data_IF_788135582985
#
_entry.id   IF_788135582985
#
_cell.length_a   1.000
_cell.length_b   1.000
_cell.length_c   1.000
_cell.angle_alpha   90.00
_cell.angle_beta   90.00
_cell.angle_gamma   90.00
#
_symmetry.space_group_name_H-M   'P 1'
#
loop_
_entity.id
_entity.type
_entity.pdbx_description
1 polymer ?
#
# COMPACT_ATOMS: atom_id res chain seq x y z
N UNK A 1 -46.82 22.07 -6.74
CA UNK A 1 -46.27 20.70 -5.94
C UNK A 1 -45.50 20.23 -6.43
N UNK A 2 -45.17 19.88 -8.00
CA UNK A 2 -44.43 19.04 -8.76
C UNK A 2 -42.55 19.16 -8.31
N UNK A 3 -42.44 20.71 -8.48
CA UNK A 3 -41.32 21.55 -8.42
C UNK A 3 -40.48 21.06 -6.63
N UNK A 4 -41.19 21.04 -5.92
CA UNK A 4 -41.00 20.96 -4.41
C UNK A 4 -40.74 19.77 -4.64
N UNK A 5 -40.82 18.68 -5.49
CA UNK A 5 -40.51 17.02 -5.14
C UNK A 5 -39.68 16.73 -5.94
N UNK A 6 -39.20 17.85 -7.04
CA UNK A 6 -38.20 17.92 -7.81
C UNK A 6 -36.94 18.26 -6.92
N UNK A 7 -37.28 19.27 -6.23
CA UNK A 7 -35.83 20.11 -5.19
C UNK A 7 -35.78 19.10 -4.54
N UNK A 8 -36.42 18.24 -3.67
CA UNK A 8 -36.77 18.08 -2.12
C UNK A 8 -35.56 16.29 -3.05
N UNK A 9 -35.88 15.30 -4.25
CA UNK A 9 -34.96 14.35 -4.77
C UNK A 9 -33.99 14.88 -4.89
N UNK A 10 -33.50 15.93 -5.30
CA UNK A 10 -31.92 16.30 -6.48
C UNK A 10 -31.20 16.64 -4.78
N UNK A 11 -31.49 17.07 -3.80
CA UNK A 11 -31.10 17.46 -2.73
C UNK A 11 -30.85 15.99 -1.67
N UNK A 12 -31.63 15.32 -1.94
CA UNK A 12 -30.94 13.76 -1.37
C UNK A 12 -29.99 12.96 -2.33
N UNK A 13 -30.28 12.69 -3.53
CA UNK A 13 -29.82 12.53 -4.76
C UNK A 13 -27.57 13.24 -4.11
N UNK A 14 -27.84 14.88 -4.22
CA UNK A 14 -26.91 15.29 -4.16
C UNK A 14 -26.15 14.90 -2.39
N UNK A 15 -26.82 14.47 -1.54
CA UNK A 15 -26.58 14.38 -0.04
C UNK A 15 -25.72 12.41 -0.19
N UNK A 16 -26.64 11.76 -1.07
CA UNK A 16 -26.29 10.27 -1.46
C UNK A 16 -24.94 10.55 -2.32
N UNK A 17 -24.35 10.92 -2.86
CA UNK A 17 -23.31 11.49 -3.82
C UNK A 17 -22.35 11.63 -2.59
N UNK A 18 -22.71 12.46 -1.68
CA UNK A 18 -21.79 13.14 -0.74
C UNK A 18 -21.48 12.07 0.20
N UNK A 19 -22.49 11.22 0.66
CA UNK A 19 -21.69 10.26 1.31
C UNK A 19 -21.41 8.81 0.82
N UNK A 20 -21.46 8.78 -0.69
CA UNK A 20 -20.99 8.19 -1.40
C UNK A 20 -19.38 8.15 -1.71
N UNK A 21 -19.05 9.38 -1.26
CA UNK A 21 -17.46 9.69 -1.59
C UNK A 21 -16.75 9.30 -0.26
N UNK A 22 -17.10 9.64 0.96
CA UNK A 22 -17.10 9.44 2.15
C UNK A 22 -15.35 8.75 2.33
N UNK A 23 -15.12 7.65 1.80
CA UNK A 23 -14.51 6.59 1.63
C UNK A 23 -12.94 7.72 1.21
N UNK A 24 -13.14 8.19 0.28
CA UNK A 24 -11.63 8.91 -0.47
C UNK A 24 -11.09 9.94 0.35
N UNK A 25 -11.97 10.33 1.44
CA UNK A 25 -11.53 11.35 2.54
C UNK A 25 -10.16 10.76 3.50
N UNK A 26 -10.55 9.26 4.11
CA UNK A 26 -9.12 8.96 4.40
C UNK A 26 -7.86 8.62 4.21
N UNK A 27 -7.73 8.98 2.51
CA UNK A 27 -6.81 8.64 2.06
C UNK A 27 -6.23 10.13 1.59
N UNK A 28 -7.42 11.17 1.34
CA UNK A 28 -6.89 12.15 0.77
C UNK A 28 -6.17 13.03 2.41
N UNK A 29 -7.08 12.72 3.52
CA UNK A 29 -6.77 13.38 4.74
C UNK A 29 -5.11 12.71 4.60
N UNK A 30 -4.59 11.57 5.03
CA UNK A 30 -3.52 11.25 5.29
C UNK A 30 -2.28 11.74 4.50
N UNK A 31 -3.11 11.72 3.23
CA UNK A 31 -1.92 12.21 2.15
C UNK A 31 -1.65 13.92 2.83
N UNK A 32 -2.58 14.59 3.04
CA UNK A 32 -2.48 16.24 3.45
C UNK A 32 -1.59 15.91 4.87
N UNK A 33 -1.71 15.09 5.60
CA UNK A 33 -1.13 15.37 6.66
C UNK A 33 -2.18 14.94 8.12
N UNK A 34 -3.18 15.34 7.84
CA UNK A 34 -4.32 15.68 8.61
C UNK A 34 -4.20 14.63 9.76
N UNK A 35 -4.16 13.25 9.68
CA UNK A 35 -4.06 12.29 10.56
C UNK A 35 -3.22 10.63 10.37
N UNK A 36 -2.71 10.32 10.89
CA UNK A 36 -1.38 9.28 10.88
C UNK A 36 -2.19 7.94 9.56
N UNK A 37 -1.72 7.64 8.61
CA UNK A 37 -1.36 6.70 7.57
C UNK A 37 -2.85 5.81 7.84
N UNK A 38 -2.56 4.69 8.63
CA UNK A 38 -3.19 3.43 9.54
C UNK A 38 -4.50 4.52 9.87
N UNK A 39 -4.70 5.82 10.34
CA UNK A 39 -6.16 6.22 10.85
C UNK A 39 -7.04 6.39 9.55
N UNK A 40 -6.12 7.35 8.53
CA UNK A 40 -7.07 7.16 7.16
C UNK A 40 -7.18 6.23 6.55
N UNK A 41 -6.53 4.91 6.30
CA UNK A 41 -7.07 3.46 6.22
C UNK A 41 -8.30 2.89 6.76
N UNK A 42 -8.07 2.60 7.99
CA UNK A 42 -9.46 2.53 8.53
C UNK A 42 -10.73 3.45 8.73
N UNK A 43 -10.31 4.68 8.28
CA UNK A 43 -11.95 5.78 7.89
C UNK A 43 -12.02 5.21 6.71
N UNK A 44 -11.19 5.17 5.50
CA UNK A 44 -12.08 4.48 4.49
C UNK A 44 -12.20 3.14 4.52
N UNK A 45 -12.26 2.01 5.23
CA UNK A 45 -12.79 0.84 5.62
C UNK A 45 -14.37 0.97 6.02
N UNK A 46 -13.96 1.87 7.38
CA UNK A 46 -15.22 2.06 8.01
C UNK A 46 -16.21 2.93 7.24
N UNK A 47 -16.11 4.17 6.43
CA UNK A 47 -16.50 4.51 5.43
C UNK A 47 -17.37 3.51 4.09
N UNK A 48 -16.75 2.48 3.79
CA UNK A 48 -17.05 1.67 3.16
C UNK A 48 -18.64 1.44 2.63
N UNK A 49 -18.82 0.89 3.62
CA UNK A 49 -20.52 0.40 3.86
C UNK A 49 -21.26 1.18 3.72
N UNK A 50 -21.50 2.24 4.97
CA UNK A 50 -21.97 3.63 4.51
C UNK A 50 -22.18 4.09 2.87
N UNK A 51 -20.99 4.20 2.23
CA UNK A 51 -21.07 4.45 0.75
C UNK A 51 -21.74 3.70 -0.33
N UNK A 52 -21.37 2.19 0.01
CA UNK A 52 -22.04 1.17 -0.66
C UNK A 52 -23.92 1.18 -0.37
N UNK A 53 -24.25 1.38 1.20
CA UNK A 53 -25.45 2.26 0.76
C UNK A 53 -25.94 2.82 0.18
N UNK A 54 -25.31 4.25 0.14
CA UNK A 54 -26.05 5.57 -0.53
C UNK A 54 -25.49 5.10 -1.95
N UNK A 55 -25.00 4.21 -2.40
CA UNK A 55 -24.74 4.01 -3.82
C UNK A 55 -25.92 3.00 -4.12
N UNK A 56 -26.10 2.26 -3.22
CA UNK A 56 -27.30 1.02 -3.75
C UNK A 56 -28.87 2.01 -3.64
N UNK A 57 -28.97 3.18 -2.90
CA UNK A 57 -29.79 4.23 -2.61
C UNK A 57 -29.91 4.91 -4.13
N UNK A 58 -29.15 5.41 -4.51
CA UNK A 58 -28.89 6.49 -5.64
C UNK A 58 -29.26 5.10 -6.87
N UNK A 59 -28.44 3.94 -7.29
CA UNK A 59 -28.64 2.99 -8.34
C UNK A 59 -30.25 2.42 -7.87
N UNK A 60 -31.22 2.39 -6.88
CA UNK A 60 -32.62 2.63 -7.28
C UNK A 60 -33.19 3.51 -7.82
N UNK A 61 -32.95 4.75 -7.31
CA UNK A 61 -33.71 6.08 -7.89
C UNK A 61 -33.07 6.03 -9.63
N UNK A 62 -32.02 5.62 -10.08
CA UNK A 62 -31.69 5.61 -11.39
C UNK A 62 -32.68 4.95 -12.41
N UNK A 63 -32.31 3.37 -11.73
CA UNK A 63 -33.67 2.16 -12.29
C UNK A 63 -35.36 2.95 -12.30
N UNK A 64 -35.64 3.80 -11.29
CA UNK A 64 -36.75 4.19 -11.23
C UNK A 64 -36.94 5.21 -12.54
N UNK A 65 -35.89 6.18 -12.43
CA UNK A 65 -35.84 7.04 -13.61
C UNK A 65 -35.74 6.15 -14.53
N UNK A 66 -35.21 5.77 -15.16
CA UNK A 66 -35.06 4.79 -16.72
C UNK A 66 -35.80 3.62 -16.63
N UNK A 67 -36.68 2.86 -16.03
CA UNK A 67 -37.68 1.93 -16.22
C UNK A 67 -39.05 2.42 -15.80
N UNK A 68 -40.07 3.09 -17.13
CA UNK A 68 -40.87 3.52 -16.44
C UNK A 68 -41.90 2.00 -15.87
N UNK A 69 -41.64 0.87 -16.27
CA UNK A 69 -42.27 -0.42 -14.80
C UNK A 69 -41.35 -0.52 -13.73
N UNK A 70 -42.82 0.28 -12.89
CA UNK A 70 -42.31 0.37 -11.42
C UNK A 70 -41.78 -1.60 -10.92
N UNK A 71 -42.88 -2.14 -11.59
CA UNK A 71 -42.57 -3.63 -11.21
C UNK A 71 -41.02 -4.36 -11.53
N UNK A 72 -40.87 -3.90 -12.99
CA UNK A 72 -39.54 -4.48 -13.74
C UNK A 72 -38.25 -3.54 -12.69
N UNK A 73 -38.80 -2.34 -12.65
CA UNK A 73 -37.18 -1.46 -11.61
C UNK A 73 -37.10 -1.96 -10.54
N UNK A 74 -38.31 -2.61 -9.76
CA UNK A 74 -38.22 -3.34 -8.50
C UNK A 74 -37.50 -4.29 -8.37
N UNK A 75 -38.08 -5.51 -9.40
CA UNK A 75 -37.41 -6.36 -9.78
C UNK A 75 -35.72 -6.15 -10.39
N UNK A 76 -35.16 -5.33 -11.03
CA UNK A 76 -33.87 -5.59 -11.26
C UNK A 76 -33.36 -4.62 -10.09
N UNK A 77 -33.55 -3.93 -9.40
CA UNK A 77 -33.28 -3.56 -8.11
C UNK A 77 -32.94 -4.56 -7.06
N UNK A 78 -33.74 -5.11 -6.59
CA UNK A 78 -33.94 -6.24 -5.63
C UNK A 78 -32.94 -7.41 -6.20
N UNK A 79 -32.53 -7.72 -7.32
CA UNK A 79 -31.64 -9.12 -8.07
C UNK A 79 -30.39 -8.35 -7.79
N UNK A 80 -30.25 -6.35 -8.04
CA UNK A 80 -28.46 -6.11 -8.03
C UNK A 80 -28.48 -6.53 -6.59
N UNK A 81 -28.98 -6.01 -5.82
CA UNK A 81 -29.27 -6.26 -4.20
C UNK A 81 -28.59 -7.61 -3.70
N UNK A 82 -29.37 -8.91 -4.36
CA UNK A 82 -28.44 -10.12 -4.28
C UNK A 82 -27.21 -10.52 -4.48
N UNK A 83 -27.26 -10.13 -5.68
CA UNK A 83 -26.06 -9.69 -6.47
C UNK A 83 -24.81 -9.25 -5.61
N UNK A 84 -24.88 -8.09 -4.97
CA UNK A 84 -24.43 -7.28 -4.03
C UNK A 84 -23.94 -8.00 -2.66
N UNK A 85 -25.25 -8.39 -2.58
CA UNK A 85 -25.57 -9.11 -0.76
C UNK A 85 -24.64 -10.88 -0.82
N UNK A 86 -24.53 -11.36 -2.24
CA UNK A 86 -23.69 -12.32 -2.49
C UNK A 86 -22.19 -12.37 -2.15
N UNK A 87 -22.13 -11.40 -3.49
CA UNK A 87 -20.44 -10.62 -3.32
C UNK A 87 -20.11 -10.09 -1.98
N UNK A 88 -20.60 -9.63 -0.96
CA UNK A 88 -20.48 -9.44 -0.03
C UNK A 88 -20.24 -11.10 0.91
N UNK A 89 -20.97 -11.28 1.12
CA UNK A 89 -21.18 -12.22 2.07
C UNK A 89 -19.98 -13.65 1.35
N UNK A 90 -19.77 -13.84 0.48
CA UNK A 90 -18.85 -14.81 -0.28
C UNK A 90 -17.21 -14.06 -0.38
N UNK A 91 -17.46 -12.50 -0.10
CA UNK A 91 -16.31 -11.84 -0.95
C UNK A 91 -15.38 -11.09 0.49
N UNK A 92 -16.27 -10.70 1.82
CA UNK A 92 -15.95 -9.96 2.67
C UNK A 92 -15.92 -10.70 3.75
N UNK A 93 -17.00 -11.36 4.02
CA UNK A 93 -17.24 -12.57 5.19
C UNK A 93 -16.47 -13.84 5.40
N UNK A 94 -15.38 -13.68 4.67
CA UNK A 94 -14.49 -14.99 4.22
C UNK A 94 -12.96 -14.61 5.33
N UNK A 95 -12.40 -14.70 5.84
CA UNK A 95 -11.38 -14.14 6.22
C UNK A 95 -10.56 -13.96 5.01
N UNK A 96 -9.74 -13.29 4.46
CA UNK A 96 -9.07 -13.52 3.17
C UNK A 96 -8.04 -14.37 3.41
N UNK A 97 -8.33 -15.52 2.90
CA UNK A 97 -7.20 -16.36 2.31
C UNK A 97 -6.78 -15.87 1.80
N UNK A 98 -4.90 -15.51 2.09
CA UNK A 98 -3.79 -14.90 1.28
C UNK A 98 -4.15 -15.23 -0.28
N UNK A 99 -5.26 -15.29 -0.93
CA UNK A 99 -5.79 -15.67 -2.11
C UNK A 99 -4.41 -14.98 -3.38
N UNK A 100 -3.96 -13.73 -2.92
CA UNK A 100 -2.87 -12.60 -3.42
C UNK A 100 -1.91 -13.54 -3.63
N UNK A 101 -1.30 -13.97 -2.35
CA UNK A 101 -0.15 -14.88 -1.45
C UNK A 101 0.90 -13.49 -1.17
N UNK A 102 0.41 -12.48 -0.44
CA UNK A 102 1.00 -11.04 -0.45
C UNK A 102 0.65 -10.25 0.59
N UNK A 103 -0.13 -11.40 1.61
CA UNK A 103 -0.32 -10.76 2.83
C UNK A 103 0.91 -11.31 3.91
N UNK A 104 0.33 -9.92 4.95
CA UNK A 104 1.13 -10.53 6.26
C UNK A 104 2.77 -10.70 6.35
N UNK A 105 3.23 -10.30 5.44
CA UNK A 105 4.82 -9.37 4.94
C UNK A 105 4.85 -8.20 5.00
N UNK A 106 5.83 -7.28 5.87
CA UNK A 106 6.30 -6.17 5.89
C UNK A 106 7.44 -5.98 6.16
N UNK A 107 8.29 -6.19 6.06
CA UNK A 107 9.75 -6.18 5.82
C UNK A 107 10.58 -7.13 5.34
N UNK A 108 11.26 -6.83 4.54
CA UNK A 108 11.93 -7.60 3.09
C UNK A 108 13.44 -7.18 3.15
N UNK A 109 13.84 -8.33 2.83
CA UNK A 109 15.78 -7.93 2.86
C UNK A 109 15.94 -8.98 1.84
N UNK A 110 16.92 -8.66 1.24
CA UNK A 110 17.85 -9.38 0.84
C UNK A 110 18.48 -10.30 1.14
N UNK A 111 19.34 -10.34 2.30
CA UNK A 111 20.21 -10.97 3.32
C UNK A 111 18.95 -11.41 4.46
N UNK A 112 19.03 -12.64 3.91
CA UNK A 112 18.00 -12.87 5.60
C UNK A 112 18.44 -13.33 6.78
N UNK A 113 19.77 -13.97 6.46
CA UNK A 113 20.82 -14.05 7.37
C UNK A 113 21.30 -13.35 8.34
N UNK A 114 22.50 -12.02 7.34
CA UNK A 114 22.40 -11.25 8.13
C UNK A 114 21.76 -9.76 7.37
N UNK A 115 20.28 -9.34 8.09
CA UNK A 115 19.72 -8.51 7.16
C UNK A 115 20.48 -6.76 7.58
N UNK A 116 20.48 -6.31 6.64
CA UNK A 116 21.23 -4.60 6.58
C UNK A 116 20.33 -3.82 8.05
N UNK A 117 20.82 -3.51 9.01
CA UNK A 117 20.87 -2.90 10.15
C UNK A 117 20.49 -1.40 10.29
N UNK A 118 19.13 -0.49 10.54
CA UNK A 118 18.96 0.61 10.69
C UNK A 118 19.83 1.13 11.77
N UNK A 119 20.37 2.73 12.02
CA UNK A 119 20.70 3.75 12.50
C UNK A 119 20.02 4.05 12.79
N UNK A 120 19.87 5.20 11.72
CA UNK A 120 19.42 6.47 11.50
C UNK A 120 17.58 6.47 11.54
N UNK A 121 17.48 5.85 11.54
CA UNK A 121 15.74 5.49 11.38
C UNK A 121 14.92 4.90 12.55
N UNK A 122 16.05 4.49 13.84
CA UNK A 122 15.49 4.18 15.02
C UNK A 122 14.24 4.49 15.40
N UNK A 123 14.46 5.96 15.81
CA UNK A 123 13.39 6.91 16.36
C UNK A 123 12.55 7.37 15.10
N UNK A 124 12.13 7.07 14.28
CA UNK A 124 11.77 7.97 13.40
C UNK A 124 9.85 7.35 13.36
N UNK A 125 9.75 9.03 13.57
CA UNK A 125 7.97 9.13 13.76
C UNK A 125 7.16 8.27 13.57
N UNK A 126 5.90 7.39 14.20
CA UNK A 126 4.89 6.91 13.58
C UNK A 126 5.27 5.22 13.48
N UNK A 127 6.20 5.04 13.94
CA UNK A 127 6.65 3.49 13.58
C UNK A 127 5.83 3.18 14.97
N UNK A 128 5.41 1.68 15.24
CA UNK A 128 5.24 0.43 15.55
C UNK A 128 5.48 -0.79 15.31
N UNK A 129 5.97 -1.21 14.09
CA UNK A 129 6.59 -2.39 13.73
C UNK A 129 7.92 -2.38 14.32
N UNK A 130 8.60 -3.32 15.30
CA UNK A 130 9.89 -3.56 15.16
C UNK A 130 10.68 -4.07 14.43
N UNK A 131 11.96 -3.54 14.70
CA UNK A 131 13.44 -4.13 13.74
C UNK A 131 13.75 -5.24 13.74
N UNK A 132 13.25 -6.87 14.79
CA UNK A 132 13.47 -7.36 14.85
C UNK A 132 12.50 -8.67 13.56
N UNK A 133 13.84 -9.23 12.93
CA UNK A 133 13.32 -10.25 12.09
C UNK A 133 13.48 -11.24 12.42
N UNK A 134 12.49 -12.29 12.54
CA UNK A 134 12.56 -13.34 13.35
C UNK A 134 12.04 -14.10 12.60
N UNK A 135 12.58 -15.72 12.66
CA UNK A 135 12.82 -16.68 11.17
C UNK A 135 11.75 -16.86 10.84
N UNK A 136 10.41 -16.67 11.06
CA UNK A 136 8.83 -16.86 11.00
C UNK A 136 8.70 -15.58 9.02
N UNK A 137 9.25 -14.19 10.16
CA UNK A 137 9.62 -13.30 8.69
C UNK A 137 10.07 -14.10 7.85
N UNK A 138 11.41 -14.61 8.20
CA UNK A 138 12.11 -14.85 6.90
C UNK A 138 10.92 -16.72 5.86
N UNK A 139 10.79 -17.19 6.89
CA UNK A 139 9.89 -17.91 6.38
C UNK A 139 8.81 -17.51 5.22
N UNK A 140 7.95 -16.99 5.84
CA UNK A 140 6.99 -16.30 4.81
C UNK A 140 7.35 -15.34 3.96
N UNK A 141 8.51 -14.32 4.12
CA UNK A 141 9.11 -13.64 2.98
C UNK A 141 9.42 -14.64 1.59
N UNK A 142 10.48 -16.12 2.34
CA UNK A 142 10.73 -17.40 0.99
C UNK A 142 9.83 -17.68 0.44
N UNK A 143 8.85 -17.62 1.24
CA UNK A 143 7.05 -18.75 0.63
C UNK A 143 7.02 -17.51 -0.75
N UNK A 144 7.06 -16.79 -0.32
CA UNK A 144 6.20 -15.14 -1.02
C UNK A 144 6.95 -14.60 -2.16
N UNK A 145 8.08 -14.37 -1.62
CA UNK A 145 9.12 -13.45 -2.72
C UNK A 145 10.38 -13.95 -2.71
N UNK A 146 10.66 -15.46 -3.08
CA UNK A 146 12.10 -16.40 -3.39
C UNK A 146 13.06 -15.79 -4.09
N UNK A 147 12.45 -14.51 -4.86
CA UNK A 147 13.36 -13.75 -6.10
C UNK A 147 14.15 -12.89 -5.39
N UNK A 148 13.73 -12.15 -4.23
CA UNK A 148 14.66 -11.45 -3.66
C UNK A 148 16.02 -12.04 -2.75
N UNK A 149 17.03 -11.37 -3.42
CA UNK A 149 18.05 -11.86 -3.50
C UNK A 149 18.84 -10.42 -3.36
N UNK A 150 20.47 -10.84 -2.71
CA UNK A 150 21.35 -9.90 -3.18
C UNK A 150 21.20 -9.46 -4.56
N UNK A 151 21.85 -8.00 -4.50
CA UNK A 151 22.48 -7.62 -6.34
C UNK A 151 23.75 -7.73 -6.30
N UNK A 152 24.71 -8.34 -7.36
CA UNK A 152 26.16 -9.03 -7.26
C UNK A 152 26.24 -8.00 -8.77
N UNK A 153 27.54 -7.05 -8.06
CA UNK A 153 28.26 -6.27 -9.36
C UNK A 153 29.44 -6.21 -9.64
N UNK A 154 29.95 -6.32 -10.91
CA UNK A 154 31.51 -6.00 -10.69
C UNK A 154 32.35 -4.84 -10.71
N UNK A 155 31.03 -3.82 -10.44
CA UNK A 155 31.58 -2.51 -9.69
C UNK A 155 32.51 -2.26 -8.38
N UNK A 156 33.78 -1.65 -8.27
CA UNK A 156 33.97 -1.49 -7.50
C UNK A 156 33.09 -1.07 -5.93
N UNK A 157 33.16 -1.26 -5.10
CA UNK A 157 32.26 -0.98 -3.68
C UNK A 157 31.95 0.55 -3.63
N UNK A 158 33.04 1.17 -3.99
CA UNK A 158 32.76 3.21 -3.89
C UNK A 158 31.60 3.42 -4.92
N UNK A 159 31.96 2.59 -6.19
CA UNK A 159 30.84 2.79 -7.34
C UNK A 159 29.46 2.32 -7.24
N UNK A 160 29.26 1.09 -7.13
CA UNK A 160 28.35 0.71 -6.09
C UNK A 160 27.97 1.36 -5.32
N UNK A 161 28.53 2.13 -4.19
CA UNK A 161 27.55 2.99 -3.58
C UNK A 161 27.00 4.01 -4.01
N UNK A 162 27.65 4.83 -5.36
CA UNK A 162 27.77 5.90 -5.37
C UNK A 162 26.10 5.72 -6.40
N UNK A 163 26.53 4.36 -7.16
CA UNK A 163 25.28 3.97 -8.06
C UNK A 163 23.94 3.97 -7.48
N UNK A 164 24.18 3.41 -6.42
CA UNK A 164 23.19 2.49 -5.28
C UNK A 164 22.04 3.93 -4.93
N UNK A 165 23.05 5.06 -4.27
CA UNK A 165 22.57 6.18 -3.37
C UNK A 165 22.05 7.13 -4.52
N UNK A 166 22.43 7.08 -6.08
CA UNK A 166 21.94 7.58 -7.03
C UNK A 166 20.77 7.61 -7.75
N UNK A 167 20.50 5.97 -8.24
CA UNK A 167 18.97 5.06 -8.04
C UNK A 167 18.01 5.64 -7.01
N UNK A 168 18.69 5.43 -5.60
CA UNK A 168 17.47 5.77 -4.85
C UNK A 168 17.09 6.76 -4.88
N UNK A 169 17.33 8.25 -5.30
CA UNK A 169 17.03 9.30 -5.65
C UNK A 169 16.35 9.72 -7.31
N UNK A 170 16.54 8.98 -8.00
CA UNK A 170 16.14 8.61 -9.02
C UNK A 170 14.66 7.61 -8.61
N UNK A 171 14.43 6.87 -8.36
CA UNK A 171 13.44 6.43 -7.74
C UNK A 171 12.45 6.96 -6.60
N UNK A 172 13.06 8.77 -6.34
CA UNK A 172 12.78 9.54 -5.44
C UNK A 172 11.95 9.24 -3.58
N UNK A 173 13.15 8.15 -3.53
CA UNK A 173 13.19 7.74 -2.18
C UNK A 173 13.85 9.19 -1.11
N UNK A 174 13.49 9.72 -0.23
CA UNK A 174 13.96 10.74 0.40
C UNK A 174 15.10 10.02 1.62
N UNK A 175 16.04 10.84 1.26
CA UNK A 175 17.77 10.17 2.07
C UNK A 175 17.62 10.81 3.29
N UNK A 176 17.44 9.60 4.30
CA UNK A 176 17.73 10.04 6.03
C UNK A 176 18.69 10.54 6.26
N UNK A 177 19.72 9.41 5.83
CA UNK A 177 21.62 9.45 6.06
C UNK A 177 21.99 8.77 5.32
N UNK A 178 23.52 9.04 5.29
CA UNK A 178 24.56 7.93 4.75
C UNK A 178 25.67 7.94 5.16
N UNK A 179 26.52 6.84 5.17
CA UNK A 179 27.74 6.88 5.76
C UNK A 179 28.51 5.99 4.22
N UNK A 180 29.36 6.64 3.58
CA UNK A 180 29.90 6.17 2.35
C UNK A 180 31.38 5.20 3.12
N UNK A 181 31.47 5.69 4.12
CA UNK A 181 32.87 4.86 5.50
C UNK A 181 31.90 3.22 5.40
N UNK A 182 31.03 3.18 5.75
CA UNK A 182 30.40 1.67 6.33
C UNK A 182 29.32 1.18 5.09
N UNK A 183 29.65 2.18 3.22
CA UNK A 183 28.67 1.58 2.73
C UNK A 183 27.21 1.46 2.89
N UNK A 184 26.82 2.45 3.52
CA UNK A 184 25.43 2.31 4.02
C UNK A 184 24.84 3.54 3.65
N UNK A 185 23.41 3.85 3.16
CA UNK A 185 22.49 4.62 3.88
C UNK A 185 21.06 4.36 4.01
N UNK A 186 20.46 4.99 4.41
CA UNK A 186 19.03 4.89 5.17
C UNK A 186 18.09 5.86 3.99
N UNK A 187 16.94 5.29 3.97
CA UNK A 187 16.04 6.22 2.87
C UNK A 187 14.59 5.41 3.55
N UNK A 188 13.52 7.00 3.28
CA UNK A 188 12.18 6.61 3.27
C UNK A 188 11.20 7.01 2.06
N UNK A 189 10.14 5.21 1.76
CA UNK A 189 9.84 5.47 0.36
C UNK A 189 8.21 5.58 0.95
N UNK A 190 7.60 6.20 -0.10
CA UNK A 190 5.61 6.45 0.63
C UNK A 190 4.55 6.10 -0.40
N UNK A 191 3.91 5.57 0.18
CA UNK A 191 2.69 4.99 -0.42
C UNK A 191 2.15 6.13 -0.81
N UNK A 192 1.20 6.05 -2.14
CA UNK A 192 1.26 7.62 -3.26
C UNK A 192 -0.02 8.11 -2.85
N UNK A 193 -1.44 7.11 -1.98
CA UNK A 193 -2.55 7.12 -1.60
C UNK A 193 -2.86 8.04 0.32
N UNK A 194 -2.29 6.61 0.73
CA UNK A 194 -1.98 6.85 2.31
C UNK A 194 -1.12 7.67 2.96
N UNK A 195 0.25 7.58 2.09
CA UNK A 195 1.32 7.80 2.74
C UNK A 195 2.20 6.92 4.10
N UNK A 196 1.75 5.80 3.35
CA UNK A 196 2.39 4.87 4.18
C UNK A 196 3.76 4.94 4.35
N UNK A 197 5.01 4.72 5.56
CA UNK A 197 6.16 4.65 5.32
C UNK A 197 7.05 3.71 5.39
N UNK A 198 7.87 3.74 4.32
CA UNK A 198 8.65 2.41 4.43
C UNK A 198 10.24 2.46 4.52
N UNK A 199 10.59 2.53 5.51
CA UNK A 199 12.15 2.76 5.56
C UNK A 199 12.98 1.79 4.96
N UNK A 200 13.70 1.89 4.42
CA UNK A 200 14.76 1.25 3.72
C UNK A 200 15.72 1.68 3.57
N UNK A 201 16.93 0.60 4.06
CA UNK A 201 18.66 0.68 4.53
C UNK A 201 18.91 -0.20 3.23
N UNK A 202 20.18 0.19 2.96
CA UNK A 202 20.91 -0.52 1.63
C UNK A 202 22.34 0.03 2.02
N UNK A 203 22.79 -1.74 2.15
CA UNK A 203 24.54 -1.87 2.77
C UNK A 203 24.87 -2.48 1.66
N UNK A 204 26.59 -1.50 1.17
CA UNK A 204 27.60 -2.23 0.17
C UNK A 204 28.81 -2.43 0.22
N UNK A 205 29.05 -3.96 0.46
CA UNK A 205 30.31 -4.40 0.61
C UNK A 205 31.29 -4.71 -0.58
N UNK A 206 32.02 -5.19 -0.32
CA UNK A 206 32.95 -5.82 -1.47
C UNK A 206 32.89 -7.15 -1.93
N UNK A 207 32.71 -8.21 -2.50
CA UNK A 207 32.38 -9.32 -3.09
C UNK A 207 33.27 -9.80 -3.97
N UNK A 208 34.31 -10.78 -3.87
CA UNK A 208 35.57 -10.82 -4.63
C UNK A 208 36.10 -9.62 -5.42
N UNK A 209 35.94 -9.75 -6.82
CA UNK A 209 36.29 -8.48 -7.84
C UNK A 209 35.75 -7.57 -7.67
N UNK A 210 34.18 -7.49 -7.21
CA UNK A 210 33.01 -6.53 -7.45
C UNK A 210 32.32 -6.22 -5.97
N UNK A 211 30.94 -6.16 -6.08
CA UNK A 211 30.29 -5.82 -4.70
C UNK A 211 29.10 -6.69 -4.60
N UNK A 212 28.49 -6.81 -3.33
CA UNK A 212 26.97 -7.08 -3.48
C UNK A 212 26.72 -5.78 -2.77
N UNK A 213 24.83 -5.59 -2.74
CA UNK A 213 24.43 -4.90 -2.53
C UNK A 213 23.15 -5.34 -1.74
N UNK A 214 23.55 -5.27 -0.47
CA UNK A 214 21.97 -5.66 0.20
C UNK A 214 20.83 -4.94 0.44
N UNK A 215 19.97 -4.87 0.22
CA UNK A 215 18.90 -3.95 0.70
C UNK A 215 17.97 -4.87 2.01
N UNK A 216 17.53 -3.59 2.58
CA UNK A 216 16.00 -4.14 3.17
C UNK A 216 15.12 -2.99 3.52
N UNK A 217 13.73 -3.51 3.06
CA UNK A 217 12.67 -2.70 3.39
C UNK A 217 11.73 -2.83 4.39
N UNK A 218 11.35 -2.03 5.48
CA UNK A 218 10.66 -2.27 6.40
C UNK A 218 9.86 -1.10 6.84
N UNK A 219 8.26 -1.58 6.64
CA UNK A 219 6.60 -1.02 6.76
C UNK A 219 7.00 -0.06 7.90
N UNK A 220 6.68 0.88 8.63
CA UNK A 220 6.64 1.32 9.90
C UNK A 220 5.36 1.06 10.41
N UNK A 221 4.29 0.49 9.90
CA UNK A 221 2.70 0.64 10.53
C UNK A 221 2.34 -0.96 9.99
N UNK A 222 1.37 -1.78 10.31
CA UNK A 222 0.14 -2.41 9.86
C UNK A 222 1.21 -4.07 9.18
N UNK A 223 0.71 -5.07 9.77
CA UNK A 223 0.88 -5.95 9.72
C UNK A 223 1.32 -7.04 8.29
N UNK A 224 1.07 -6.45 7.35
CA UNK A 224 1.33 -6.50 5.98
C UNK A 224 1.84 -5.11 4.68
N UNK A 225 2.53 -5.47 4.07
CA UNK A 225 2.80 -4.18 3.05
C UNK A 225 2.26 -4.29 1.50
N UNK A 226 1.56 -5.57 1.59
CA UNK A 226 0.67 -6.12 -0.01
C UNK A 226 1.66 -6.55 -0.58
N UNK A 227 3.06 -6.78 -0.65
CA UNK A 227 4.70 -6.65 -1.71
C UNK A 227 5.12 -5.41 -1.96
N UNK A 228 4.81 -4.27 -1.67
CA UNK A 228 5.37 -3.04 -1.78
C UNK A 228 6.55 -3.15 -1.69
N UNK A 229 7.01 -3.91 -0.23
CA UNK A 229 8.71 -4.25 -0.31
C UNK A 229 9.60 -4.59 -1.26
N UNK A 230 9.20 -5.69 -1.27
CA UNK A 230 9.51 -6.60 -2.27
C UNK A 230 10.17 -5.87 -3.75
N UNK A 231 8.81 -5.36 -4.09
CA UNK A 231 8.11 -4.34 -5.37
C UNK A 231 9.48 -3.02 -5.68
N UNK A 232 9.80 -2.51 -4.22
CA UNK A 232 10.30 -1.52 -4.03
C UNK A 232 11.90 -2.34 -4.42
N UNK A 233 12.57 -3.13 -4.12
CA UNK A 233 13.62 -3.48 -4.28
C UNK A 233 14.00 -3.96 -6.09
N UNK A 234 12.79 -4.70 -6.10
CA UNK A 234 13.07 -5.04 -7.78
C UNK A 234 13.04 -3.80 -8.38
N UNK A 235 12.15 -2.38 -8.20
CA UNK A 235 12.56 -1.81 -8.93
C UNK A 235 13.99 -0.71 -8.99
N UNK A 236 14.46 -1.23 -7.44
CA UNK A 236 15.47 -0.44 -7.20
C UNK A 236 17.00 -1.58 -8.32
N UNK A 237 16.71 -2.55 -8.08
CA UNK A 237 17.99 -3.25 -8.84
C UNK A 237 17.54 -3.54 -10.21
N UNK A 238 16.64 -3.25 -10.79
CA UNK A 238 16.11 -2.97 -12.22
C UNK A 238 16.60 -1.84 -12.49
N UNK A 239 16.54 -0.98 -11.94
CA UNK A 239 17.29 1.05 -12.03
C UNK A 239 18.49 0.76 -11.98
N UNK A 240 19.38 0.49 -11.05
CA UNK A 240 20.35 -0.43 -10.96
C UNK A 240 21.34 -0.70 -11.97
N UNK A 241 21.16 -2.05 -12.71
CA UNK A 241 21.38 -2.61 -13.99
C UNK A 241 21.10 -2.19 -15.06
N UNK A 242 20.13 -0.68 -15.09
CA UNK A 242 19.63 -0.12 -16.65
C UNK A 242 20.48 0.87 -17.12
N UNK A 243 22.10 0.72 -16.62
CA UNK A 243 23.08 2.04 -16.82
C UNK A 243 24.30 1.13 -17.60
#
# INVERSE_FOLDING_TARGET
MQDKHKSILFKVLFVLSILGMLPLLGGVGSKLGLWAPLTGFMMTMKYMIPAAISAAILLFFIFAYFIKDRKRAVSSYVLALVFAGFGYVYGVNQEPTDWTGLRGVHDVTTDMENPPEFKALLDAPGRINSFDYPQETAERQKAKFPWVKPLITEMAPVDAYNRALDVAKELGWEIAATDPSAGRFEATDYSKWFHFNDDIVVRVRADGAGSRVDIRCLTRVGGSDHGLGAIRIMKFEKQFLAS
#
